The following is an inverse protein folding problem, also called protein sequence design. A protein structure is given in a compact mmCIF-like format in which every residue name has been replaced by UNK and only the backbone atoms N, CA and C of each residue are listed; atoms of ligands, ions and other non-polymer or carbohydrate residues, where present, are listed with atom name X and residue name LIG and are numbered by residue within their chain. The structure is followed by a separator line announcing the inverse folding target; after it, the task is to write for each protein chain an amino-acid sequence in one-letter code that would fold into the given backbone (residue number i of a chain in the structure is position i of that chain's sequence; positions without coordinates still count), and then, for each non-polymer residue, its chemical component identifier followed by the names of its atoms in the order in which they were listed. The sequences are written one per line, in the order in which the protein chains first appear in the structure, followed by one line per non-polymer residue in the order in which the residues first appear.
data_IF_708795753895
#
_entry.id   IF_708795753895
#
_cell.length_a   1.000
_cell.length_b   1.000
_cell.length_c   1.000
_cell.angle_alpha   90.00
_cell.angle_beta   90.00
_cell.angle_gamma   90.00
#
_symmetry.space_group_name_H-M   'P 1'
#
loop_
_entity.id
_entity.type
_entity.pdbx_description
1 polymer ?
#
# COMPACT_ATOMS: atom_id res chain seq x y z
N UNK A 1 4.07 -9.70 10.67
CA UNK A 1 4.11 -8.34 12.07
C UNK A 1 3.72 -9.02 12.97
N UNK A 2 4.90 -9.65 13.84
CA UNK A 2 5.06 -9.90 15.19
C UNK A 2 5.45 -8.87 15.73
N UNK A 3 5.95 -7.54 15.53
CA UNK A 3 5.69 -6.54 16.16
C UNK A 3 4.94 -6.55 17.00
N UNK A 4 5.30 -6.53 18.54
CA UNK A 4 4.11 -5.57 19.78
C UNK A 4 3.93 -4.40 19.40
N UNK A 5 2.52 -3.88 19.63
CA UNK A 5 2.05 -2.90 19.67
C UNK A 5 3.19 -1.71 20.48
N UNK A 6 3.97 -0.97 20.29
CA UNK A 6 4.34 0.19 21.12
C UNK A 6 3.54 1.46 20.54
N UNK A 7 2.66 1.83 22.15
CA UNK A 7 2.21 2.89 22.27
C UNK A 7 2.07 4.37 21.78
N UNK A 8 1.37 4.99 21.51
CA UNK A 8 1.17 6.52 20.46
C UNK A 8 2.25 6.88 21.23
N UNK A 9 2.85 7.44 22.18
CA UNK A 9 3.83 7.65 22.94
C UNK A 9 5.55 7.02 22.31
N UNK A 10 5.35 5.91 22.47
CA UNK A 10 6.95 5.56 21.91
C UNK A 10 7.00 5.51 20.42
N UNK A 11 5.67 5.30 19.55
CA UNK A 11 5.74 6.29 18.16
C UNK A 11 6.50 7.07 17.96
N UNK A 12 6.04 8.14 18.89
CA UNK A 12 7.06 9.30 18.46
C UNK A 12 8.66 9.77 18.86
N UNK A 13 9.41 8.30 19.20
CA UNK A 13 10.43 8.57 19.61
C UNK A 13 11.42 7.33 18.75
N UNK A 14 10.94 7.09 17.81
CA UNK A 14 10.85 6.39 16.69
C UNK A 14 12.06 7.30 15.05
N UNK A 15 12.98 6.81 15.21
CA UNK A 15 14.37 7.36 14.42
C UNK A 15 13.72 7.83 12.92
N UNK A 16 12.87 7.13 12.25
CA UNK A 16 12.41 7.49 11.21
C UNK A 16 10.36 7.64 11.17
N UNK A 17 10.02 8.62 12.19
CA UNK A 17 8.87 9.62 12.52
C UNK A 17 8.77 10.62 11.78
N UNK A 18 9.89 10.89 10.73
CA UNK A 18 9.78 12.08 9.89
C UNK A 18 9.48 10.93 8.47
N UNK A 19 9.73 9.94 7.92
CA UNK A 19 9.28 8.97 7.11
C UNK A 19 8.08 9.01 7.21
N UNK A 20 7.13 8.34 8.91
CA UNK A 20 6.12 7.46 8.70
C UNK A 20 5.41 8.77 8.98
N UNK A 21 5.37 9.86 8.88
CA UNK A 21 4.72 11.07 8.66
C UNK A 21 4.46 11.50 6.94
N UNK A 22 5.71 11.56 6.18
CA UNK A 22 5.45 11.60 5.05
C UNK A 22 4.53 10.38 3.83
N UNK A 23 5.03 9.11 4.27
CA UNK A 23 4.13 7.95 4.03
C UNK A 23 2.87 7.71 4.42
N UNK A 24 2.44 8.26 5.74
CA UNK A 24 0.71 8.54 5.96
C UNK A 24 0.36 9.73 5.18
N UNK A 25 0.87 11.30 4.65
CA UNK A 25 0.71 11.69 3.84
C UNK A 25 0.46 11.41 2.84
N UNK A 26 1.17 10.10 2.18
CA UNK A 26 0.83 10.16 0.78
C UNK A 26 -0.26 9.23 0.65
N UNK A 27 -0.33 8.57 0.86
CA UNK A 27 -1.73 7.69 1.63
C UNK A 27 -2.59 8.91 2.16
N UNK A 28 -2.91 9.54 2.48
CA UNK A 28 -3.65 10.59 2.64
C UNK A 28 -4.60 11.70 1.69
N UNK A 29 -3.06 11.63 0.29
CA UNK A 29 -3.48 12.59 -0.67
C UNK A 29 -4.22 11.10 -1.73
N UNK A 30 -4.15 10.20 -1.40
CA UNK A 30 -4.34 9.16 -2.51
C UNK A 30 -5.49 8.43 -1.88
N UNK A 31 -6.04 8.58 -0.90
CA UNK A 31 -7.33 8.09 -0.44
C UNK A 31 -8.37 9.27 -0.48
N UNK A 32 -7.98 10.61 -0.27
CA UNK A 32 -8.47 11.57 -1.27
C UNK A 32 -8.83 12.13 -2.36
N UNK A 33 -8.11 11.45 -3.12
CA UNK A 33 -7.94 11.39 -4.54
C UNK A 33 -9.04 10.85 -5.10
N UNK A 34 -8.73 9.07 -4.61
CA UNK A 34 -9.39 8.29 -5.53
C UNK A 34 -10.20 7.63 -4.93
N UNK A 35 -10.04 7.75 -3.26
CA UNK A 35 -11.44 6.62 -2.41
C UNK A 35 -12.88 7.12 -1.72
N UNK A 36 -12.93 8.23 -3.36
CA UNK A 36 -14.34 8.13 -3.56
C UNK A 36 -14.45 7.94 -4.31
N UNK A 37 -15.07 6.76 -5.59
CA UNK A 37 -15.16 6.60 -6.51
C UNK A 37 -16.91 7.26 -7.23
N UNK A 38 -17.01 7.99 -7.87
CA UNK A 38 -18.65 8.44 -7.93
C UNK A 38 -18.80 9.16 -6.88
N UNK A 39 -18.17 10.05 -5.84
CA UNK A 39 -18.07 11.65 -5.72
C UNK A 39 -18.76 11.76 -4.01
N UNK A 40 -18.81 12.47 -3.59
CA UNK A 40 -19.38 12.73 -2.14
C UNK A 40 -20.31 12.60 -1.41
N UNK A 41 -21.50 12.56 -2.43
CA UNK A 41 -22.68 12.45 -1.94
C UNK A 41 -23.60 10.89 -2.13
N UNK A 42 -22.84 9.81 -2.03
CA UNK A 42 -22.72 8.27 -2.06
C UNK A 42 -22.05 7.68 -0.72
N UNK A 43 -22.89 6.72 -0.34
CA UNK A 43 -22.05 5.67 0.79
C UNK A 43 -21.26 5.31 -0.23
N UNK A 44 -20.42 4.92 0.03
CA UNK A 44 -18.55 4.25 -0.10
C UNK A 44 -18.65 3.71 0.97
N UNK A 45 -18.41 2.24 0.30
CA UNK A 45 -17.53 0.79 1.12
C UNK A 45 -16.42 0.40 0.49
N UNK A 46 -15.42 0.55 1.62
CA UNK A 46 -14.15 0.28 1.00
C UNK A 46 -13.70 -1.24 1.61
N UNK A 47 -12.96 -1.73 0.48
CA UNK A 47 -12.24 -2.69 1.20
C UNK A 47 -10.36 -2.92 1.21
N UNK A 48 -10.34 -2.95 2.52
CA UNK A 48 -8.66 -2.76 2.76
C UNK A 48 -7.93 -4.17 2.99
N UNK A 49 -7.39 -4.49 1.85
CA UNK A 49 -6.56 -5.79 1.67
C UNK A 49 -5.48 -5.57 2.63
N UNK A 50 -4.73 -6.39 3.13
CA UNK A 50 -3.42 -5.67 3.69
C UNK A 50 -3.31 -4.45 4.97
N UNK A 51 -4.73 -4.35 5.83
CA UNK A 51 -4.72 -3.33 6.46
C UNK A 51 -3.85 -3.57 7.88
N UNK A 52 -3.18 -4.08 8.06
CA UNK A 52 -2.49 -4.19 9.10
C UNK A 52 -3.00 -3.99 10.80
N UNK A 53 -2.66 -2.90 11.38
CA UNK A 53 -2.89 -2.63 12.55
C UNK A 53 -3.67 -1.59 12.59
N UNK A 54 -4.10 -1.48 11.28
CA UNK A 54 -5.37 -0.46 10.58
C UNK A 54 -4.83 1.12 11.19
N UNK A 55 -3.97 1.43 11.16
CA UNK A 55 -3.31 2.73 10.40
C UNK A 55 -3.68 3.96 9.71
N UNK A 56 -4.90 3.08 8.53
CA UNK A 56 -5.67 4.17 7.90
C UNK A 56 -7.27 4.64 7.90
N UNK A 57 -7.34 3.55 9.48
CA UNK A 57 -8.71 3.56 9.86
C UNK A 57 -9.16 5.11 9.82
N UNK A 58 -8.33 6.00 10.45
CA UNK A 58 -8.69 7.50 10.70
C UNK A 58 -8.89 7.89 9.19
N UNK A 59 -7.86 7.66 8.35
CA UNK A 59 -8.13 8.38 6.79
C UNK A 59 -9.23 8.25 6.02
N UNK A 60 -9.69 7.06 6.29
CA UNK A 60 -11.14 6.30 5.88
C UNK A 60 -12.54 7.26 6.45
N UNK A 61 -12.34 7.32 7.64
CA UNK A 61 -13.26 7.94 8.37
C UNK A 61 -13.05 9.12 8.33
N UNK A 62 -12.39 10.13 7.85
CA UNK A 62 -12.33 11.80 7.71
C UNK A 62 -12.80 11.75 6.36
N UNK A 63 -12.31 10.79 5.24
CA UNK A 63 -12.86 10.64 4.02
C UNK A 63 -14.13 10.87 3.63
N UNK A 64 -14.71 10.40 4.50
CA UNK A 64 -16.87 9.80 5.13
C UNK A 64 -17.10 9.03 4.31
N UNK A 65 -15.91 8.01 4.40
CA UNK A 65 -16.32 5.91 4.35
C UNK A 65 -17.77 5.79 5.02
N UNK A 66 -18.87 5.17 4.34
CA UNK A 66 -19.78 4.31 5.15
C UNK A 66 -19.63 3.07 5.68
N UNK A 67 -18.67 2.15 5.10
CA UNK A 67 -18.90 0.98 5.14
C UNK A 67 -16.99 0.36 4.88
N UNK A 68 -16.26 0.12 6.00
CA UNK A 68 -14.73 -0.27 5.88
C UNK A 68 -14.55 -1.65 6.20
N UNK A 69 -13.97 -2.90 5.35
CA UNK A 69 -13.40 -3.99 5.71
C UNK A 69 -12.23 -4.25 5.88
N UNK A 70 -11.64 -4.30 6.59
CA UNK A 70 -10.30 -4.84 6.95
C UNK A 70 -9.79 -6.24 6.65
N UNK A 71 -9.21 -6.62 5.69
CA UNK A 71 -8.26 -7.71 5.55
C UNK A 71 -7.00 -7.95 5.90
N UNK A 72 -6.54 -8.79 6.72
CA UNK A 72 -5.02 -9.07 6.93
C UNK A 72 -4.79 -10.44 6.96
N UNK A 73 -3.36 -11.04 6.89
CA UNK A 73 -2.89 -12.59 6.72
C UNK A 73 -2.91 -12.32 8.22
N UNK A 74 -2.12 -11.38 8.86
CA UNK A 74 -1.81 -11.62 10.67
C UNK A 74 -3.14 -11.65 11.73
N UNK A 75 -3.29 -12.32 11.81
CA UNK A 75 -4.51 -12.08 12.70
C UNK A 75 -4.30 -11.40 14.08
N UNK A 76 -2.97 -11.55 14.91
CA UNK A 76 -2.78 -10.06 15.91
C UNK A 76 -3.12 -8.58 15.21
N UNK A 77 -2.70 -8.53 14.06
CA UNK A 77 -2.74 -7.17 13.37
C UNK A 77 -4.05 -6.91 13.25
N UNK A 78 -4.83 -8.06 12.63
CA UNK A 78 -6.55 -7.73 12.58
C UNK A 78 -6.98 -7.40 14.04
N UNK A 79 -6.47 -7.88 14.98
CA UNK A 79 -7.15 -7.85 16.54
C UNK A 79 -7.11 -6.48 16.79
N UNK A 80 -5.85 -6.16 16.32
CA UNK A 80 -5.08 -4.58 16.72
C UNK A 80 -5.49 -3.84 16.02
N UNK A 81 -6.28 -3.90 14.54
CA UNK A 81 -7.47 -3.13 14.20
C UNK A 81 -8.64 -3.05 14.19
N UNK A 82 -9.30 -3.94 15.12
CA UNK A 82 -10.45 -3.83 15.51
C UNK A 82 -10.54 -3.38 16.81
N UNK A 83 -9.33 -3.95 17.66
CA UNK A 83 -9.45 -2.51 18.77
C UNK A 83 -9.61 -1.21 18.72
N UNK A 84 -8.42 -0.66 17.92
CA UNK A 84 -8.36 0.69 17.28
C UNK A 84 -9.69 1.06 16.89
N UNK A 85 -10.41 0.47 15.97
CA UNK A 85 -11.52 0.71 15.44
C UNK A 85 -12.94 1.56 16.94
N UNK A 86 -12.68 0.43 17.64
CA UNK A 86 -13.87 0.45 18.74
C UNK A 86 -12.90 1.18 20.01
N UNK A 87 -11.79 1.74 19.68
CA UNK A 87 -11.33 3.37 20.62
C UNK A 87 -11.56 4.17 20.04
N UNK A 88 -11.99 4.72 18.68
CA UNK A 88 -12.10 5.48 17.59
C UNK A 88 -13.56 6.48 18.84
N UNK A 89 -13.37 7.62 18.80
CA UNK A 89 -14.12 8.85 19.71
C UNK A 89 -15.23 9.03 19.05
N UNK A 90 -15.04 8.67 17.94
CA UNK A 90 -16.22 8.95 16.53
C UNK A 90 -16.02 7.76 15.23
N UNK A 91 -17.21 6.84 15.58
CA UNK A 91 -17.34 5.72 14.53
C UNK A 91 -18.39 6.12 13.51
N UNK A 92 -17.95 7.01 12.52
CA UNK A 92 -18.56 7.53 11.63
C UNK A 92 -19.11 6.15 10.55
N UNK A 93 -17.69 5.75 10.29
CA UNK A 93 -18.00 4.15 9.36
C UNK A 93 -18.15 2.86 10.24
N UNK A 94 -19.27 2.11 9.84
CA UNK A 94 -19.56 0.82 9.72
C UNK A 94 -18.09 0.04 9.55
N UNK A 95 -17.66 -0.66 10.51
CA UNK A 95 -15.95 -1.49 10.19
C UNK A 95 -16.45 -3.38 10.51
N UNK A 96 -15.79 -4.08 9.49
CA UNK A 96 -15.61 -4.99 9.78
C UNK A 96 -14.07 -5.67 9.73
N UNK A 97 -13.83 -6.43 10.75
CA UNK A 97 -12.22 -7.33 10.33
C UNK A 97 -12.19 -8.95 10.13
N UNK A 98 -11.38 -9.16 9.41
CA UNK A 98 -10.77 -10.66 9.60
C UNK A 98 -10.11 -10.84 8.88
N UNK A 99 -9.01 -12.16 9.82
CA UNK A 99 -7.64 -12.71 9.12
C UNK A 99 -7.99 -13.60 7.95
N UNK A 100 -7.15 -13.24 6.84
CA UNK A 100 -7.62 -14.11 5.47
C UNK A 100 -6.34 -13.47 4.50
N UNK A 101 -5.27 -14.89 4.50
CA UNK A 101 -4.42 -14.35 3.30
C UNK A 101 -5.21 -14.50 1.96
N UNK A 102 -5.67 -12.90 1.58
CA UNK A 102 -6.09 -12.63 0.38
C UNK A 102 -5.09 -13.19 -1.07
N UNK A 103 -4.34 -13.47 -0.76
CA UNK A 103 -3.17 -14.21 -1.69
C UNK A 103 -3.00 -15.58 -2.58
N UNK A 104 -4.16 -16.32 -1.59
CA UNK A 104 -4.33 -17.68 -1.49
C UNK A 104 -6.10 -18.39 -1.79
N UNK A 105 -6.69 -17.48 -1.10
CA UNK A 105 -8.15 -17.33 -0.44
C UNK A 105 -9.13 -16.36 -1.18
N UNK A 106 -10.20 -16.85 -2.20
CA UNK A 106 -11.18 -16.03 -2.32
C UNK A 106 -11.88 -15.56 -0.94
N UNK A 107 -12.30 -14.42 -1.06
CA UNK A 107 -12.63 -13.96 0.03
C UNK A 107 -14.08 -13.65 -0.01
N UNK A 108 -14.82 -14.11 -1.30
CA UNK A 108 -16.10 -14.44 -1.97
C UNK A 108 -16.67 -16.08 -0.56
N UNK A 109 -15.66 -16.96 -0.92
CA UNK A 109 -15.82 -18.07 0.00
C UNK A 109 -15.44 -17.64 2.11
N UNK A 110 -15.04 -16.81 2.32
CA UNK A 110 -14.72 -16.86 3.36
C UNK A 110 -15.72 -16.18 3.93
N UNK A 111 -16.07 -14.71 3.82
CA UNK A 111 -16.45 -13.47 3.81
C UNK A 111 -17.72 -14.06 4.29
N UNK A 112 -18.85 -13.69 5.02
CA UNK A 112 -20.72 -13.91 4.42
C UNK A 112 -20.89 -12.98 3.38
N UNK A 113 -21.84 -13.87 3.04
CA UNK A 113 -22.45 -13.65 1.57
C UNK A 113 -23.10 -11.90 1.66
N UNK A 114 -23.99 -11.60 2.76
CA UNK A 114 -24.31 -10.50 2.95
C UNK A 114 -22.86 -9.08 2.90
N UNK A 115 -22.11 -9.46 3.16
CA UNK A 115 -20.72 -8.38 2.66
C UNK A 115 -20.71 -7.65 1.33
N UNK A 116 -21.36 -8.74 0.47
CA UNK A 116 -20.81 -8.62 -1.07
C UNK A 116 -22.32 -8.30 -1.62
N UNK A 117 -23.10 -8.36 -1.00
CA UNK A 117 -24.80 -7.82 -1.45
C UNK A 117 -24.91 -6.51 -2.28
N UNK A 118 -23.81 -5.75 -1.90
CA UNK A 118 -23.33 -4.20 -2.28
C UNK A 118 -22.09 -4.64 -2.95
N UNK A 119 -21.64 -4.21 -4.20
CA UNK A 119 -19.82 -4.00 -4.66
C UNK A 119 -19.27 -3.00 -3.41
N UNK A 120 -18.28 -2.67 -3.41
CA UNK A 120 -17.10 -2.16 -3.04
C UNK A 120 -17.34 -0.93 -3.90
N UNK A 121 -16.29 0.28 -3.49
CA UNK A 121 -16.36 1.60 -4.60
C UNK A 121 -14.98 1.68 -4.51
N UNK A 122 -14.00 1.39 -3.76
CA UNK A 122 -12.70 0.89 -3.27
C UNK A 122 -12.06 0.21 -3.11
N UNK A 123 -11.15 -0.38 -3.83
CA UNK A 123 -10.37 -1.42 -2.77
C UNK A 123 -8.90 -0.70 -2.59
N UNK A 124 -8.18 -0.90 -1.39
CA UNK A 124 -7.32 -0.14 -1.69
C UNK A 124 -6.26 -1.22 -0.74
N UNK A 125 -4.81 -0.83 -1.01
CA UNK A 125 -3.89 -1.85 -0.65
C UNK A 125 -2.20 -1.21 -0.64
N UNK A 126 -2.30 -0.59 0.47
CA UNK A 126 -1.10 0.50 0.64
C UNK A 126 -0.36 -0.44 1.41
N UNK A 127 0.83 -0.80 0.89
CA UNK A 127 2.43 -1.48 0.96
C UNK A 127 2.56 -3.03 1.41
N UNK A 128 1.63 -3.26 0.53
CA UNK A 128 1.45 -5.08 0.66
C UNK A 128 0.76 -5.80 -0.30
N UNK A 129 0.84 -5.03 -1.61
CA UNK A 129 0.17 -5.71 -3.01
C UNK A 129 1.34 -6.45 -3.46
N UNK A 130 2.83 -6.16 -3.11
CA UNK A 130 3.99 -6.81 -3.86
C UNK A 130 4.52 -8.17 -2.94
N UNK A 131 4.01 -8.10 -1.47
CA UNK A 131 3.73 -9.65 -1.06
C UNK A 131 3.21 -10.67 -1.94
N UNK A 132 2.13 -10.45 -3.28
CA UNK A 132 1.53 -11.44 -3.83
C UNK A 132 2.17 -11.86 -4.79
N UNK A 133 3.42 -11.09 -5.22
CA UNK A 133 4.38 -11.46 -6.51
C UNK A 133 5.13 -12.60 -6.24
N UNK A 134 5.35 -13.24 -5.58
CA UNK A 134 5.67 -14.80 -4.85
C UNK A 134 5.45 -15.35 -6.16
N UNK A 135 4.04 -15.45 -6.97
CA UNK A 135 3.62 -16.28 -8.07
C UNK A 135 2.95 -15.41 -8.74
N UNK A 136 2.59 -15.78 -9.95
CA UNK A 136 1.71 -15.41 -11.42
C UNK A 136 0.08 -16.10 -10.26
N UNK A 137 0.07 -17.10 -9.71
CA UNK A 137 -1.11 -17.75 -9.31
C UNK A 137 -2.10 -16.87 -8.18
N UNK A 138 -0.75 -16.15 -7.25
CA UNK A 138 -1.22 -15.71 -6.04
C UNK A 138 -1.30 -14.01 -6.51
N UNK A 139 -0.52 -13.33 -7.35
CA UNK A 139 -1.27 -12.41 -8.18
C UNK A 139 -3.10 -12.36 -8.55
N UNK A 140 -3.04 -14.09 -10.00
CA UNK A 140 -4.24 -13.30 -9.92
C UNK A 140 -5.26 -14.03 -9.30
N UNK A 141 -5.07 -15.01 -7.78
CA UNK A 141 -6.03 -14.82 -6.91
C UNK A 141 -5.90 -13.09 -6.23
N UNK A 142 -5.17 -12.35 -6.28
CA UNK A 142 -5.07 -11.21 -5.60
C UNK A 142 -6.07 -10.11 -6.21
N UNK A 143 -5.83 -10.03 -7.85
CA UNK A 143 -6.48 -9.51 -8.77
C UNK A 143 -8.10 -9.59 -8.83
N UNK A 144 -8.08 -11.13 -8.49
CA UNK A 144 -10.13 -12.12 -8.78
C UNK A 144 -10.72 -10.98 -7.46
N UNK A 145 -9.80 -11.17 -6.12
CA UNK A 145 -10.03 -10.54 -4.63
C UNK A 145 -10.53 -9.28 -4.94
N UNK A 146 -9.66 -8.30 -5.49
CA UNK A 146 -9.73 -6.78 -6.45
C UNK A 146 -11.13 -6.39 -6.72
N UNK A 147 -10.92 -7.39 -8.10
CA UNK A 147 -11.95 -6.99 -9.34
C UNK A 147 -13.54 -7.68 -9.15
N UNK A 148 -13.41 -8.25 -9.02
CA UNK A 148 -14.49 -9.11 -8.75
C UNK A 148 -15.76 -8.85 -7.40
N UNK A 149 -14.97 -7.96 -6.65
CA UNK A 149 -15.81 -7.22 -5.40
C UNK A 149 -15.91 -5.60 -5.98
N UNK A 150 -15.19 -4.99 -6.92
CA UNK A 150 -15.36 -3.50 -7.07
C UNK A 150 -16.26 -2.98 -7.80
N UNK A 151 -17.17 -2.01 -8.10
CA UNK A 151 -18.23 -1.78 -9.52
C UNK A 151 -17.03 -1.40 -10.52
N UNK A 152 -17.47 -1.38 -11.45
CA UNK A 152 -18.19 -0.52 -12.65
C UNK A 152 -17.51 0.82 -12.41
N UNK A 153 -16.54 1.28 -12.82
CA UNK A 153 -16.21 2.77 -12.22
C UNK A 153 -15.33 2.83 -11.12
N UNK A 154 -15.65 1.98 -10.06
CA UNK A 154 -14.61 1.65 -9.03
C UNK A 154 -13.27 2.15 -9.14
N UNK A 155 -12.40 2.41 -7.81
CA UNK A 155 -11.37 2.64 -7.86
C UNK A 155 -10.44 1.08 -7.19
N UNK A 156 -9.28 1.13 -7.85
CA UNK A 156 -8.45 -0.07 -7.08
C UNK A 156 -6.71 1.02 -6.47
N UNK A 157 -6.63 1.29 -5.75
CA UNK A 157 -5.87 2.46 -5.16
C UNK A 157 -4.50 1.45 -4.38
N UNK A 158 -3.35 1.64 -4.32
CA UNK A 158 -2.29 1.15 -3.43
C UNK A 158 -1.26 1.90 -3.78
N UNK A 159 0.32 1.50 -2.81
CA UNK A 159 1.37 2.12 -2.85
C UNK A 159 2.37 1.03 -2.64
N UNK A 160 4.00 0.69 -3.47
CA UNK A 160 4.26 -0.31 -3.63
C UNK A 160 5.72 -0.19 -4.00
N UNK A 161 6.78 -0.50 -3.60
CA UNK A 161 8.27 -0.66 -3.96
C UNK A 161 8.00 -0.68 -5.71
N UNK A 162 8.76 0.50 -6.28
CA UNK A 162 9.24 0.55 -7.97
C UNK A 162 10.34 -0.29 -8.36
N UNK A 163 9.73 -1.06 -8.67
CA UNK A 163 11.10 -2.38 -9.33
C UNK A 163 11.71 -1.50 -10.13
N UNK A 164 11.99 -0.66 -11.05
CA UNK A 164 12.97 -0.24 -12.15
C UNK A 164 13.58 0.89 -10.89
N UNK A 165 13.60 1.52 -9.97
CA UNK A 165 14.19 1.64 -8.37
C UNK A 165 15.21 1.52 -8.22
N UNK A 166 14.46 0.37 -7.74
CA UNK A 166 15.26 -0.57 -7.06
C UNK A 166 16.36 -1.29 -7.65
N UNK A 167 15.98 -1.85 -9.36
CA UNK A 167 16.97 -2.58 -10.22
C UNK A 167 18.04 -1.84 -10.51
N UNK A 168 17.81 -0.05 -10.91
CA UNK A 168 18.64 0.81 -10.85
C UNK A 168 19.61 1.29 -9.62
N UNK A 169 18.84 1.33 -8.68
CA UNK A 169 19.88 0.95 -7.41
C UNK A 169 20.97 0.26 -7.06
N UNK A 170 20.61 -0.91 -7.28
CA UNK A 170 21.57 -2.14 -7.67
C UNK A 170 22.51 -2.21 -8.54
N UNK A 171 23.72 -1.81 -8.38
CA UNK A 171 25.11 -1.52 -8.94
C UNK A 171 25.01 -3.20 -9.30
N UNK A 172 26.04 -2.75 -10.69
CA UNK A 172 26.18 -3.87 -11.60
C UNK A 172 26.39 -5.12 -10.98
N UNK A 173 27.24 -5.07 -10.16
CA UNK A 173 27.94 -6.36 -9.69
C UNK A 173 27.20 -6.69 -7.82
N UNK A 174 26.70 -5.63 -7.43
CA UNK A 174 25.88 -5.72 -6.29
C UNK A 174 24.47 -6.84 -5.84
N UNK A 175 24.54 -7.64 -4.97
CA UNK A 175 22.92 -7.89 -4.50
C UNK A 175 22.49 -7.15 -3.47
N UNK A 176 23.02 -5.77 -2.87
CA UNK A 176 22.07 -5.29 -1.59
C UNK A 176 23.10 -4.02 -2.16
N UNK A 177 21.81 -3.10 -1.53
CA UNK A 177 22.01 -1.68 -1.72
C UNK A 177 21.10 -0.73 -0.06
N UNK A 178 21.32 0.19 0.18
CA UNK A 178 20.66 1.20 1.04
C UNK A 178 21.41 1.92 2.15
N UNK A 179 20.77 1.76 3.27
CA UNK A 179 21.41 3.22 4.52
C UNK A 179 21.17 2.49 5.77
N UNK A 180 21.58 3.35 6.48
CA UNK A 180 20.93 3.00 7.75
C UNK A 180 19.90 2.84 8.20
N UNK A 181 19.03 3.43 7.43
CA UNK A 181 17.62 3.48 7.86
C UNK A 181 16.70 2.09 6.80
N UNK A 182 17.71 2.07 5.49
CA UNK A 182 16.65 1.04 4.83
C UNK A 182 18.01 0.19 4.17
N UNK A 183 17.07 -1.51 3.69
CA UNK A 183 18.09 -2.10 3.24
C UNK A 183 17.24 -3.16 2.14
N UNK A 184 17.87 -3.17 0.94
CA UNK A 184 17.31 -4.06 0.34
C UNK A 184 18.40 -5.01 -0.30
N UNK A 185 18.05 -6.36 0.05
CA UNK A 185 19.00 -7.73 -0.31
C UNK A 185 18.50 -8.80 -1.21
N UNK A 186 18.88 -8.75 -2.30
CA UNK A 186 18.72 -10.37 -3.18
C UNK A 186 20.12 -11.24 -2.90
N UNK A 187 19.26 -12.80 -3.10
CA UNK A 187 19.97 -13.99 -2.93
C UNK A 187 20.83 -13.99 -4.17
N UNK A 188 20.33 -13.49 -5.73
CA UNK A 188 20.40 -13.29 -6.64
C UNK A 188 20.25 -12.23 -7.29
N UNK A 189 20.90 -11.62 -8.69
CA UNK A 189 20.31 -10.65 -9.44
C UNK A 189 19.59 -11.24 -10.08
N UNK A 190 18.01 -10.37 -10.29
CA UNK A 190 17.01 -11.28 -10.92
C UNK A 190 17.18 -10.53 -12.47
N UNK A 191 16.29 -11.97 -13.08
CA UNK A 191 16.66 -11.28 -14.72
C UNK A 191 15.93 -10.24 -15.18
N UNK A 192 15.81 -10.19 -16.32
CA UNK A 192 14.80 -8.81 -16.89
C UNK A 192 13.99 -9.35 -16.87
N UNK A 193 12.52 -9.00 -17.23
CA UNK A 193 11.46 -9.49 -16.92
C UNK A 193 11.16 -9.43 -18.62
N UNK A 194 9.87 -9.94 -19.08
CA UNK A 194 9.62 -10.26 -20.43
C UNK A 194 8.93 -9.44 -20.70
N UNK A 195 8.72 -8.91 -21.94
CA UNK A 195 8.03 -7.57 -22.66
C UNK A 195 6.75 -7.81 -22.29
N UNK A 196 5.88 -6.40 -22.33
CA UNK A 196 4.53 -6.89 -21.76
C UNK A 196 3.54 -7.36 -22.89
N UNK A 197 4.17 -7.68 -24.08
CA UNK A 197 3.34 -8.38 -25.51
C UNK A 197 4.05 -9.94 -25.67
N UNK A 198 4.84 -10.21 -24.70
CA UNK A 198 5.21 -11.90 -24.70
C UNK A 198 3.94 -12.63 -24.27
N UNK A 199 3.63 -13.58 -25.00
CA UNK A 199 2.70 -14.70 -24.33
C UNK A 199 2.93 -15.28 -23.17
N UNK A 200 4.13 -15.53 -22.71
CA UNK A 200 5.07 -16.14 -21.66
C UNK A 200 4.88 -14.86 -20.88
N UNK A 201 4.86 -15.01 -19.46
CA UNK A 201 4.56 -14.04 -18.89
C UNK A 201 5.20 -14.55 -17.29
N UNK A 202 5.58 -15.58 -17.51
CA UNK A 202 5.64 -16.49 -16.13
C UNK A 202 7.12 -15.99 -15.52
N UNK A 203 8.15 -15.68 -15.97
CA UNK A 203 9.18 -14.95 -16.14
C UNK A 203 9.13 -13.66 -15.28
N UNK A 204 8.05 -12.50 -15.28
CA UNK A 204 7.75 -11.74 -14.31
C UNK A 204 7.45 -11.48 -13.03
N UNK A 205 7.38 -12.91 -12.23
CA UNK A 205 6.96 -13.21 -10.88
C UNK A 205 8.16 -13.65 -10.51
N UNK A 206 7.87 -14.06 -8.70
CA UNK A 206 8.85 -15.04 -8.19
C UNK A 206 10.40 -14.14 -7.84
N UNK A 207 10.82 -12.72 -8.07
CA UNK A 207 11.51 -12.21 -8.08
C UNK A 207 12.03 -11.60 -6.23
N UNK A 208 12.43 -12.26 -5.52
CA UNK A 208 12.56 -12.34 -4.03
C UNK A 208 13.48 -11.56 -4.01
N UNK A 209 13.39 -10.65 -2.86
CA UNK A 209 14.37 -9.41 -1.96
C UNK A 209 14.48 -9.94 -0.83
N UNK A 210 14.98 -9.06 0.13
CA UNK A 210 14.75 -9.33 1.62
C UNK A 210 14.37 -7.44 2.23
N UNK A 211 13.58 -6.86 2.41
CA UNK A 211 13.43 -5.76 2.26
C UNK A 211 13.47 -5.41 3.88
N UNK A 212 14.52 -4.40 4.23
CA UNK A 212 14.76 -3.99 5.67
C UNK A 212 14.49 -2.79 6.23
N UNK A 213 13.33 -2.12 7.19
CA UNK A 213 13.15 -0.57 7.21
C UNK A 213 13.24 -0.64 8.76
N UNK A 214 14.49 0.17 9.20
CA UNK A 214 14.62 0.53 10.68
C UNK A 214 13.45 1.07 11.03
N UNK A 215 12.96 0.80 12.48
CA UNK A 215 11.65 0.67 13.40
C UNK A 215 10.36 0.12 12.42
N UNK A 216 10.24 0.25 11.58
CA UNK A 216 9.18 -0.26 10.63
C UNK A 216 9.20 -2.38 10.03
N UNK A 217 9.69 -2.46 9.52
CA UNK A 217 9.90 -3.83 8.93
C UNK A 217 11.18 -4.76 8.98
N UNK A 218 11.24 -5.69 9.64
CA UNK A 218 12.16 -6.53 9.59
C UNK A 218 12.84 -6.36 10.93
N UNK A 219 12.74 -7.22 11.82
CA UNK A 219 13.16 -7.45 13.28
C UNK A 219 14.63 -7.50 13.47
N UNK A 220 15.32 -7.81 12.70
CA UNK A 220 16.83 -7.76 12.53
C UNK A 220 17.52 -7.19 11.29
N UNK A 221 18.55 -7.03 10.85
CA UNK A 221 18.71 -6.76 9.38
C UNK A 221 18.67 -7.98 8.09
N UNK A 222 18.01 -9.13 9.03
CA UNK A 222 17.64 -10.08 7.95
C UNK A 222 16.74 -9.75 7.06
N UNK A 223 15.56 -8.63 7.43
CA UNK A 223 14.47 -8.39 6.50
C UNK A 223 13.46 -9.11 6.58
N UNK A 224 12.32 -8.88 5.79
CA UNK A 224 11.27 -9.32 5.47
C UNK A 224 10.89 -10.08 4.02
N UNK A 225 10.61 -11.08 3.43
CA UNK A 225 10.51 -11.17 2.09
C UNK A 225 9.74 -10.54 1.28
N UNK A 226 9.91 -9.66 0.05
CA UNK A 226 9.28 -8.98 -0.78
C UNK A 226 9.56 -9.24 -2.55
N UNK A 227 8.82 -9.00 -3.40
CA UNK A 227 8.75 -9.47 -4.43
C UNK A 227 8.57 -8.29 -5.54
N UNK A 228 10.14 -8.24 -6.62
CA UNK A 228 9.69 -7.05 -7.71
C UNK A 228 8.55 -7.21 -8.20
N UNK A 229 7.91 -6.00 -8.39
CA UNK A 229 6.47 -5.60 -9.11
C UNK A 229 6.84 -4.68 -10.64
N UNK A 230 7.21 -5.69 -11.48
CA UNK A 230 7.66 -5.48 -12.91
C UNK A 230 6.41 -4.58 -13.02
N UNK A 231 5.96 -3.00 -13.26
CA UNK A 231 5.00 -1.99 -13.42
C UNK A 231 3.97 -2.25 -14.54
N UNK A 232 5.00 -2.63 -16.31
CA UNK A 232 4.49 -2.98 -17.14
C UNK A 232 3.45 -4.45 -17.43
N UNK A 233 4.27 -4.90 -16.42
CA UNK A 233 3.52 -6.57 -16.73
C UNK A 233 2.76 -6.54 -16.06
N UNK A 234 2.26 -6.22 -14.78
CA UNK A 234 1.72 -5.80 -14.09
C UNK A 234 0.24 -4.95 -14.67
N UNK A 235 0.53 -3.86 -15.18
CA UNK A 235 -1.36 -2.76 -15.84
C UNK A 235 -1.11 -4.15 -16.91
N UNK A 236 -0.55 -4.72 -17.73
CA UNK A 236 -1.41 -6.01 -18.73
C UNK A 236 -1.87 -6.91 -18.15
N UNK A 237 -1.60 -7.49 -17.22
CA UNK A 237 -2.63 -8.30 -16.28
C UNK A 237 -3.63 -7.94 -15.83
N UNK A 238 -3.50 -6.86 -15.16
CA UNK A 238 -4.82 -6.24 -14.33
C UNK A 238 -5.39 -5.40 -15.51
N UNK A 239 -5.51 -5.15 -16.72
CA UNK A 239 -6.50 -4.88 -17.92
C UNK A 239 -7.15 -6.34 -18.14
N UNK A 240 -6.56 -7.67 -18.20
CA UNK A 240 -7.29 -8.55 -18.53
C UNK A 240 -8.41 -8.47 -17.04
N UNK A 241 -8.66 -8.23 -15.99
CA UNK A 241 -9.71 -8.25 -15.10
C UNK A 241 -10.38 -7.12 -15.11
N UNK A 242 -10.10 -6.18 -16.36
CA UNK A 242 -10.92 -4.93 -16.45
C UNK A 242 -10.64 -3.60 -15.54
N UNK A 243 -9.28 -3.51 -15.28
CA UNK A 243 -8.67 -2.59 -14.31
C UNK A 243 -7.79 -1.59 -15.16
N UNK A 244 -7.86 -0.32 -15.63
CA UNK A 244 -7.07 0.61 -16.44
C UNK A 244 -6.70 1.44 -15.32
N UNK A 245 -5.33 1.68 -15.82
CA UNK A 245 -4.40 2.47 -14.75
C UNK A 245 -4.72 3.65 -15.12
N UNK A 246 -5.06 4.73 -13.97
CA UNK A 246 -5.46 5.82 -13.97
C UNK A 246 -4.65 7.23 -13.54
N UNK A 247 -3.80 6.67 -12.44
CA UNK A 247 -2.26 7.36 -12.02
C UNK A 247 -1.32 6.17 -11.53
N UNK A 248 -0.07 6.52 -11.58
CA UNK A 248 1.03 6.19 -11.15
C UNK A 248 1.98 6.97 -11.14
N UNK A 249 2.50 7.53 -9.70
CA UNK A 249 3.62 8.30 -9.82
C UNK A 249 4.57 7.80 -8.85
N UNK A 250 6.07 8.21 -8.92
CA UNK A 250 6.88 8.17 -7.68
C UNK A 250 6.35 8.61 -5.98
N UNK A 251 7.18 8.49 -4.98
CA UNK A 251 6.71 9.51 -3.91
C UNK A 251 7.44 10.99 -3.88
N UNK A 252 8.37 11.00 -4.76
CA UNK A 252 9.06 12.52 -4.84
C UNK A 252 8.28 13.23 -6.06
N UNK A 253 7.55 12.39 -6.81
CA UNK A 253 6.97 13.44 -8.18
C UNK A 253 5.34 13.84 -7.79
N UNK A 254 4.92 12.58 -6.44
CA UNK A 254 3.54 13.04 -6.29
C UNK A 254 3.77 14.13 -5.16
N UNK A 255 4.93 14.43 -4.41
CA UNK A 255 5.75 15.49 -3.70
C UNK A 255 5.34 16.65 -4.60
N UNK A 256 6.23 16.79 -5.22
CA UNK A 256 6.67 17.98 -5.75
C UNK A 256 5.31 18.35 -6.49
N UNK A 257 4.20 17.75 -6.94
CA UNK A 257 2.72 18.15 -7.67
C UNK A 257 2.29 18.82 -6.02
N UNK A 258 1.88 17.65 -5.20
CA UNK A 258 0.84 18.14 -4.30
C UNK A 258 1.23 18.99 -3.09
N UNK A 259 2.23 19.48 -2.87
CA UNK A 259 2.98 20.54 -2.25
C UNK A 259 2.45 21.82 -2.24
N UNK A 260 1.90 22.38 -3.56
CA UNK A 260 1.49 23.70 -3.44
C UNK A 260 -0.16 23.21 -3.56
N UNK A 261 -0.83 22.44 -4.04
CA UNK A 261 -2.50 22.00 -3.94
C UNK A 261 -3.04 22.15 -2.34
N UNK A 262 -4.21 23.40 -3.08
CA UNK A 262 -4.55 24.09 -1.93
C UNK A 262 -5.41 22.69 -0.55
N UNK A 263 -5.25 22.05 -0.70
CA UNK A 263 -6.08 21.08 0.46
C UNK A 263 -4.61 20.11 0.93
N UNK A 264 -3.89 19.79 -0.27
CA UNK A 264 -2.93 18.47 0.54
C UNK A 264 -1.30 19.19 0.46
N UNK A 265 -0.88 20.20 0.43
CA UNK A 265 0.14 21.74 0.41
C UNK A 265 0.15 21.76 2.40
N UNK A 266 -1.37 22.29 2.43
CA UNK A 266 -1.25 22.33 4.04
C UNK A 266 -1.53 21.08 4.75
N UNK A 267 -1.90 20.00 4.42
CA UNK A 267 -1.84 18.78 4.89
C UNK A 267 -0.34 18.69 5.55
N UNK A 268 0.49 18.53 4.80
CA UNK A 268 1.91 18.60 4.99
C UNK A 268 2.32 18.75 6.38
N UNK A 269 2.05 20.26 6.71
CA UNK A 269 2.18 20.83 8.06
C UNK A 269 1.47 20.28 9.27
N UNK A 270 -0.35 19.91 8.80
CA UNK A 270 -0.98 18.96 9.73
C UNK A 270 -0.56 17.88 10.19
N UNK A 271 0.45 17.19 9.14
CA UNK A 271 0.66 15.77 9.13
C UNK A 271 2.04 15.83 9.98
N UNK A 272 2.85 17.05 10.20
CA UNK A 272 3.92 17.39 10.33
C UNK A 272 5.36 16.68 9.91
N UNK A 273 4.81 16.58 8.44
CA UNK A 273 6.19 16.44 7.01
C UNK A 273 6.92 17.35 7.08
N UNK A 274 6.26 18.71 6.81
CA UNK A 274 6.95 19.92 6.91
C UNK A 274 6.99 20.51 8.26
N UNK A 275 8.00 21.69 8.48
CA UNK A 275 7.65 22.97 10.11
C UNK A 275 7.03 23.75 9.34
N UNK A 276 6.89 24.87 10.42
CA UNK A 276 6.17 26.27 9.86
C UNK A 276 6.78 26.78 8.94
N UNK A 277 8.46 26.57 8.91
CA UNK A 277 9.11 26.89 7.77
C UNK A 277 9.03 26.93 6.49
N UNK A 278 8.46 25.44 6.49
CA UNK A 278 8.41 24.65 5.14
C UNK A 278 9.36 23.50 4.84
N UNK A 279 10.21 23.10 5.78
CA UNK A 279 11.37 22.62 6.03
C UNK A 279 10.66 21.29 6.59
N UNK A 280 11.64 20.05 6.28
CA UNK A 280 11.21 18.29 6.49
C UNK A 280 12.14 18.05 7.50
N UNK A 281 11.89 17.21 8.73
CA UNK A 281 12.71 16.47 8.87
C UNK A 281 13.45 15.26 8.92
N UNK A 282 12.79 15.08 7.12
CA UNK A 282 13.45 14.14 6.81
C UNK A 282 14.68 14.48 6.27
N UNK A 283 16.11 13.49 7.16
CA UNK A 283 17.38 13.38 6.42
C UNK A 283 17.33 12.84 4.85
N UNK A 284 18.47 12.92 4.34
CA UNK A 284 19.00 12.39 3.10
C UNK A 284 18.55 10.88 2.82
N UNK A 285 18.87 9.79 4.25
CA UNK A 285 19.02 8.25 4.24
C UNK A 285 17.12 8.27 4.31
N UNK A 286 16.26 9.02 4.94
CA UNK A 286 15.06 8.70 4.44
C UNK A 286 14.15 9.39 3.62
N UNK A 287 14.67 10.30 2.75
CA UNK A 287 14.48 10.60 1.75
C UNK A 287 14.82 9.46 0.42
N UNK A 288 16.01 8.93 0.72
CA UNK A 288 16.43 7.58 0.05
C UNK A 288 15.50 6.49 0.02
N UNK A 289 15.01 6.20 1.41
CA UNK A 289 14.30 5.27 1.73
C UNK A 289 12.61 5.42 0.91
N UNK A 290 12.39 6.80 1.28
CA UNK A 290 10.95 6.93 0.52
C UNK A 290 10.95 7.20 -0.89
N UNK A 291 12.24 7.14 -1.40
CA UNK A 291 12.13 7.33 -3.01
C UNK A 291 12.10 5.76 -3.50
N UNK A 292 12.24 4.37 -2.77
CA UNK A 292 11.88 3.49 -3.50
C UNK A 292 9.99 3.08 -4.16
N UNK A 293 9.48 3.94 -3.60
CA UNK A 293 8.14 4.15 -3.39
C UNK A 293 7.55 4.77 -4.07
N UNK A 294 6.36 4.00 -5.06
CA UNK A 294 4.98 4.83 -6.08
C UNK A 294 3.84 4.51 -5.17
N UNK A 295 2.88 5.28 -6.11
CA UNK A 295 1.67 5.53 -5.37
C UNK A 295 0.46 5.20 -7.19
N UNK A 296 -0.33 4.95 -6.82
CA UNK A 296 -1.32 4.22 -8.10
C UNK A 296 -2.38 4.01 -7.62
N UNK A 297 -3.29 4.49 -8.93
CA UNK A 297 -4.77 3.79 -8.73
C UNK A 297 -4.81 3.24 -10.09
N UNK A 298 -5.85 2.54 -10.40
CA UNK A 298 -6.94 1.97 -11.33
C UNK A 298 -8.51 2.24 -11.25
N UNK A 299 -8.76 2.29 -12.67
CA UNK A 299 -10.41 2.18 -12.40
C UNK A 299 -10.65 1.03 -13.32
N UNK A 300 -11.55 0.23 -12.61
CA UNK A 300 -12.63 -1.10 -13.39
C UNK A 300 -13.51 -0.13 -14.28
N UNK A 301 -13.36 -1.07 -15.52
CA UNK A 301 -14.15 -1.01 -16.45
C UNK A 301 -15.57 -1.92 -16.33
#
# INVERSE_FOLDING_TARGET
NARPEVGRTARRESPIIALKNFNNWVKSVLIQKYGHAGGRNRDVRVLDIGCGKGGDLLKWSRNGVSEYIGLDVAEISVRQAEERYLEMRQRRMRAYFRALDCYRESIRDVLPKEVFAVPFQTVTMQFCMHYAFYSEASVRQMLDNVSTNLEPGGTFIGTIPNADHIMLSLGATDLSFGNPVFRITFAQRPPAPPAPDDPDQSGAFGHKYNFFLQDAVGEDEAGVPEYLVYWPNFVRLAAEYGLVQEYRKDFGDLLHEEREHEVYGPLLRRMKVVDSAGESDMDEEQWEAASIYLAFAFRKT
#
